data_IF_118698043080
#
_entry.id   IF_118698043080
#
_cell.length_a   1.000
_cell.length_b   1.000
_cell.length_c   1.000
_cell.angle_alpha   90.00
_cell.angle_beta   90.00
_cell.angle_gamma   90.00
#
_symmetry.space_group_name_H-M   'P 1'
#
loop_
_entity.id
_entity.type
_entity.pdbx_description
1 polymer ?
#
# COMPACT_ATOMS: atom_id res chain seq x y z
N UNK A 1 6.74 35.52 21.97
CA UNK A 1 7.11 33.78 22.23
C UNK A 1 6.14 33.11 21.43
N UNK A 2 6.32 33.03 20.26
CA UNK A 2 5.40 32.32 19.06
C UNK A 2 5.95 31.12 18.84
N UNK A 3 5.36 29.70 19.70
CA UNK A 3 5.64 28.38 19.46
C UNK A 3 4.24 28.29 18.20
N UNK A 4 4.99 28.47 16.60
CA UNK A 4 4.49 27.67 15.39
C UNK A 4 4.14 26.46 15.51
N UNK A 5 3.10 26.14 16.06
CA UNK A 5 1.93 24.81 15.78
C UNK A 5 1.94 24.45 14.30
N UNK A 6 3.18 24.35 13.52
CA UNK A 6 3.26 23.68 12.48
C UNK A 6 2.75 22.43 12.36
N UNK A 7 1.63 22.17 12.19
CA UNK A 7 0.74 21.05 12.37
C UNK A 7 0.11 20.95 10.64
N UNK A 8 1.00 20.42 9.76
CA UNK A 8 -0.06 19.73 8.37
C UNK A 8 -1.18 19.39 8.52
N UNK A 9 -2.22 19.86 8.94
CA UNK A 9 -3.40 19.75 9.54
C UNK A 9 -4.20 19.68 7.39
N UNK A 10 -3.88 19.09 7.02
CA UNK A 10 -4.55 18.83 5.74
C UNK A 10 -5.63 17.54 5.51
N UNK A 11 -6.67 17.17 4.72
CA UNK A 11 -7.54 16.16 4.44
C UNK A 11 -6.56 14.73 4.51
N UNK A 12 -5.32 15.09 4.72
CA UNK A 12 -4.46 13.09 4.51
C UNK A 12 -3.12 13.63 5.34
N UNK A 13 -3.93 14.11 6.94
CA UNK A 13 -3.26 13.84 8.20
C UNK A 13 -2.57 11.72 8.00
N UNK A 14 -1.81 11.63 7.96
CA UNK A 14 -1.29 10.16 7.75
C UNK A 14 -1.04 10.10 9.39
N UNK A 15 -0.42 10.66 10.24
CA UNK A 15 -0.16 9.92 11.86
C UNK A 15 -1.77 10.19 12.34
N UNK A 16 -2.40 10.98 12.02
CA UNK A 16 -3.81 11.02 12.40
C UNK A 16 -4.56 9.91 12.14
N UNK A 17 -4.54 9.28 10.60
CA UNK A 17 -5.26 8.08 9.87
C UNK A 17 -4.64 6.74 10.52
N UNK A 18 -3.35 6.98 10.77
CA UNK A 18 -2.82 5.90 11.69
C UNK A 18 -3.19 5.75 13.24
N UNK A 19 -3.08 6.67 13.92
CA UNK A 19 -4.00 7.01 15.44
C UNK A 19 -5.02 6.33 15.23
N UNK A 20 -6.06 6.80 14.68
CA UNK A 20 -7.67 6.45 13.88
C UNK A 20 -7.61 4.42 13.51
N UNK A 21 -6.84 4.31 12.66
CA UNK A 21 -6.62 2.85 12.91
C UNK A 21 -5.93 1.79 13.61
N UNK A 22 -5.74 2.65 14.92
CA UNK A 22 -5.63 1.65 16.14
C UNK A 22 -5.81 0.76 16.56
N UNK A 23 -5.94 -0.44 16.60
CA UNK A 23 -6.50 -1.93 16.73
C UNK A 23 -6.81 -1.73 18.35
N UNK A 24 -6.73 -1.33 18.83
CA UNK A 24 -6.76 -1.16 20.75
C UNK A 24 -8.03 0.11 20.47
N UNK A 25 -7.86 1.11 20.08
CA UNK A 25 -8.82 2.45 20.07
C UNK A 25 -10.31 1.84 19.23
N UNK A 26 -9.91 1.30 18.10
CA UNK A 26 -11.16 1.05 17.66
C UNK A 26 -12.02 -0.69 18.16
N UNK A 27 -10.83 -1.78 19.01
CA UNK A 27 -11.91 -2.60 20.13
C UNK A 27 -12.21 -1.81 21.04
N UNK A 28 -12.38 -0.87 21.47
CA UNK A 28 -12.64 0.28 22.73
C UNK A 28 -14.26 1.16 21.94
N UNK A 29 -14.00 1.56 20.78
CA UNK A 29 -15.32 1.88 20.85
C UNK A 29 -16.13 1.11 19.99
N UNK A 30 -15.64 -0.20 19.54
CA UNK A 30 -17.15 -1.25 19.13
C UNK A 30 -17.21 -2.06 20.65
N UNK A 31 -16.67 -2.19 22.10
CA UNK A 31 -16.81 -2.80 23.26
C UNK A 31 -18.02 -1.53 23.93
N UNK A 32 -17.68 -0.30 23.54
CA UNK A 32 -18.32 1.10 23.75
C UNK A 32 -20.32 0.73 23.67
N UNK A 33 -19.87 0.82 22.09
CA UNK A 33 -21.49 0.55 20.88
C UNK A 33 -22.03 -0.51 21.50
N UNK A 34 -21.30 -2.01 21.96
CA UNK A 34 -22.20 -2.90 22.12
C UNK A 34 -22.35 -3.08 24.05
N UNK A 35 -21.66 -2.59 24.52
CA UNK A 35 -22.05 -2.51 26.03
C UNK A 35 -23.85 -1.09 26.34
N UNK A 36 -23.41 -0.30 25.16
CA UNK A 36 -24.61 0.59 25.06
C UNK A 36 -25.87 -0.11 25.20
N UNK A 37 -25.91 -0.87 23.33
CA UNK A 37 -26.71 -1.92 22.77
C UNK A 37 -26.76 -2.99 23.43
N UNK A 38 -27.04 -3.68 24.77
CA UNK A 38 -27.21 -4.73 25.13
C UNK A 38 -28.20 -5.36 24.76
N UNK A 39 -28.11 -6.88 23.87
CA UNK A 39 -29.15 -7.81 22.66
C UNK A 39 -29.08 -8.39 23.83
N UNK A 40 -30.87 -8.51 24.59
CA UNK A 40 -31.05 -9.71 25.45
C UNK A 40 -30.85 -11.01 24.51
N UNK A 41 -30.20 -11.82 25.14
CA UNK A 41 -30.33 -13.35 24.35
C UNK A 41 -29.20 -13.93 23.18
N UNK A 42 -28.53 -12.69 22.97
CA UNK A 42 -27.41 -12.82 22.02
C UNK A 42 -26.15 -13.48 22.55
N UNK A 43 -25.16 -14.22 21.97
CA UNK A 43 -23.61 -14.64 22.34
C UNK A 43 -22.84 -13.40 22.16
N UNK A 44 -22.55 -12.21 23.09
CA UNK A 44 -22.07 -10.88 22.43
C UNK A 44 -20.33 -11.40 22.41
N UNK A 45 -19.92 -12.48 22.90
CA UNK A 45 -18.45 -13.19 23.10
C UNK A 45 -18.12 -13.53 21.92
N UNK A 46 -19.22 -14.34 20.85
CA UNK A 46 -18.85 -14.50 19.13
C UNK A 46 -18.59 -13.47 18.35
N UNK A 47 -19.82 -12.46 19.05
CA UNK A 47 -19.61 -11.21 18.50
C UNK A 47 -18.28 -10.52 18.47
N UNK A 48 -17.81 -10.08 19.71
CA UNK A 48 -16.18 -9.47 19.97
C UNK A 48 -15.18 -10.39 19.52
N UNK A 49 -15.43 -11.35 19.47
CA UNK A 49 -13.97 -12.52 18.50
C UNK A 49 -14.04 -12.10 17.27
N UNK A 50 -15.37 -12.00 16.48
CA UNK A 50 -15.55 -11.68 14.88
C UNK A 50 -15.17 -10.20 14.94
N UNK A 51 -15.61 -9.34 15.57
CA UNK A 51 -14.71 -7.49 15.37
C UNK A 51 -13.12 -7.65 15.73
N UNK A 52 -12.94 -8.57 16.87
CA UNK A 52 -11.14 -8.50 17.03
C UNK A 52 -10.66 -9.06 15.74
N UNK A 53 -11.30 -9.92 15.02
CA UNK A 53 -10.94 -10.68 13.68
C UNK A 53 -10.93 -9.65 12.95
N UNK A 54 -12.07 -8.95 12.36
CA UNK A 54 -12.43 -7.91 11.28
C UNK A 54 -10.98 -6.59 11.46
N UNK A 55 -11.04 -6.27 13.01
CA UNK A 55 -9.80 -5.49 13.06
C UNK A 55 -8.70 -5.82 12.68
N UNK A 56 -8.29 -7.12 13.08
CA UNK A 56 -7.00 -7.89 12.25
C UNK A 56 -6.62 -8.45 11.04
N UNK A 57 -7.80 -7.87 10.47
CA UNK A 57 -8.07 -8.35 8.94
C UNK A 57 -7.61 -6.56 8.32
N UNK A 58 -8.25 -5.68 8.79
CA UNK A 58 -8.22 -4.46 8.25
C UNK A 58 -6.71 -3.71 8.78
N UNK A 59 -6.08 -4.35 9.67
CA UNK A 59 -4.72 -4.08 10.12
C UNK A 59 -3.54 -4.61 9.08
N UNK A 60 -3.81 -5.87 8.53
CA UNK A 60 -3.18 -6.21 7.93
C UNK A 60 -3.49 -6.45 5.92
N UNK A 61 -4.45 -5.96 6.03
CA UNK A 61 -5.04 -5.02 4.78
C UNK A 61 -3.99 -3.84 4.74
N UNK A 62 -3.74 -2.99 5.50
CA UNK A 62 -3.40 -1.84 5.67
C UNK A 62 -1.89 -2.06 5.89
N UNK A 63 -1.39 -3.12 6.43
CA UNK A 63 0.05 -3.66 6.19
C UNK A 63 0.43 -3.87 5.00
N UNK A 64 -0.01 -4.24 4.48
CA UNK A 64 0.17 -5.03 2.67
C UNK A 64 -0.18 -4.08 1.72
N UNK A 65 -0.89 -2.99 2.02
CA UNK A 65 -1.34 -1.70 1.11
C UNK A 65 0.72 -0.74 1.19
N UNK A 66 0.75 -0.50 2.60
CA UNK A 66 1.60 -0.13 2.92
C UNK A 66 3.33 -0.76 2.74
N UNK A 67 3.37 -1.84 2.58
CA UNK A 67 4.67 -2.68 2.08
C UNK A 67 4.51 -2.57 0.42
N UNK A 68 3.22 -2.29 -0.05
CA UNK A 68 3.53 -2.29 -1.47
C UNK A 68 3.80 -1.07 -1.57
N UNK A 69 3.37 0.24 -1.38
CA UNK A 69 4.21 1.58 -1.30
C UNK A 69 5.49 1.68 -1.40
N UNK A 70 5.73 0.77 0.11
CA UNK A 70 7.43 0.96 0.13
C UNK A 70 7.97 0.10 -0.60
N UNK A 71 7.83 -1.12 -1.36
CA UNK A 71 8.34 -1.78 -2.91
C UNK A 71 8.55 -0.94 -3.89
N UNK A 72 7.35 -0.04 -3.98
CA UNK A 72 7.68 0.82 -5.45
C UNK A 72 8.03 1.75 -4.99
N UNK A 73 8.58 2.46 -3.93
CA UNK A 73 9.62 3.30 -3.92
C UNK A 73 11.08 2.83 -3.60
N UNK A 74 11.26 1.79 -3.32
CA UNK A 74 12.87 1.10 -3.15
C UNK A 74 12.53 1.44 -4.58
N UNK A 75 11.89 0.79 -5.54
CA UNK A 75 12.43 0.05 -7.00
C UNK A 75 12.11 1.52 -8.10
N UNK A 76 11.53 2.32 -7.93
CA UNK A 76 12.03 4.02 -8.15
C UNK A 76 12.97 4.63 -7.91
N UNK A 77 13.91 3.88 -6.78
CA UNK A 77 15.28 4.29 -6.60
C UNK A 77 16.26 3.44 -6.70
N UNK A 78 16.15 2.08 -7.21
CA UNK A 78 17.08 0.85 -7.94
C UNK A 78 16.80 1.97 -9.47
N UNK A 79 15.79 2.13 -9.76
CA UNK A 79 15.76 2.83 -11.37
C UNK A 79 16.26 3.96 -11.85
N UNK A 80 16.21 4.96 -10.87
CA UNK A 80 17.22 5.83 -10.89
C UNK A 80 18.64 5.43 -10.46
N UNK A 81 18.96 4.29 -9.78
CA UNK A 81 20.44 4.28 -9.85
C UNK A 81 20.84 3.66 -11.08
N UNK A 82 19.98 2.41 -11.57
CA UNK A 82 20.26 2.07 -13.20
C UNK A 82 20.80 3.17 -13.80
N UNK A 83 19.49 4.36 -14.05
CA UNK A 83 20.03 5.26 -14.94
C UNK A 83 21.04 5.67 -15.07
N UNK A 84 21.45 6.06 -13.63
CA UNK A 84 22.42 7.17 -13.45
C UNK A 84 23.99 6.78 -13.81
N UNK A 85 24.18 5.11 -13.14
CA UNK A 85 25.31 3.90 -14.25
C UNK A 85 25.27 3.72 -15.57
N UNK A 86 23.71 3.74 -16.25
CA UNK A 86 23.83 3.70 -17.70
C UNK A 86 24.27 5.16 -18.49
N UNK A 87 24.01 6.08 -17.44
CA UNK A 87 24.34 7.81 -17.94
C UNK A 87 26.10 7.64 -18.23
N UNK A 88 26.50 7.46 -16.79
CA UNK A 88 28.02 7.38 -16.73
C UNK A 88 28.82 6.71 -17.89
N UNK A 89 28.15 5.36 -18.15
CA UNK A 89 28.59 4.61 -19.09
C UNK A 89 28.95 5.25 -20.41
N UNK A 90 27.34 5.83 -21.08
CA UNK A 90 27.14 6.55 -22.33
C UNK A 90 28.05 8.20 -22.59
N UNK A 91 28.39 8.28 -21.18
CA UNK A 91 29.13 9.96 -21.30
C UNK A 91 30.99 9.67 -21.63
N UNK A 92 31.08 8.27 -20.90
CA UNK A 92 32.37 7.33 -21.07
C UNK A 92 32.47 7.42 -22.70
N UNK A 93 31.70 6.44 -23.03
CA UNK A 93 31.47 6.16 -24.52
C UNK A 93 31.80 7.41 -25.28
N UNK A 94 30.75 8.40 -25.24
CA UNK A 94 31.18 9.80 -26.10
C UNK A 94 32.42 10.44 -25.97
N UNK A 95 33.22 10.48 -24.83
CA UNK A 95 34.51 11.13 -24.40
C UNK A 95 35.63 10.19 -25.52
N UNK A 96 35.32 9.44 -26.05
CA UNK A 96 36.25 8.60 -26.52
C UNK A 96 35.77 8.31 -28.30
N UNK A 97 34.68 9.32 -28.40
CA UNK A 97 34.55 9.27 -30.24
C UNK A 97 35.26 10.92 -30.63
N UNK A 98 35.61 10.93 -31.91
CA UNK A 98 36.08 12.04 -32.56
C UNK A 98 35.44 12.41 -34.02
N UNK A 99 34.18 11.80 -34.10
CA UNK A 99 33.51 12.33 -35.75
C UNK A 99 31.91 12.33 -35.31
N UNK A 100 31.65 13.89 -35.90
CA UNK A 100 30.11 14.05 -35.70
C UNK A 100 29.46 12.77 -36.58
N UNK A 101 29.66 11.93 -37.25
CA UNK A 101 29.10 11.10 -38.04
C UNK A 101 28.53 9.99 -37.00
N UNK A 102 29.82 9.75 -36.59
CA UNK A 102 29.68 8.48 -35.07
C UNK A 102 28.52 9.13 -34.09
N UNK A 103 28.57 10.68 -33.68
CA UNK A 103 27.88 10.66 -32.64
C UNK A 103 26.60 10.50 -32.88
N UNK A 104 25.94 10.81 -34.38
CA UNK A 104 24.28 11.12 -34.62
C UNK A 104 23.99 9.65 -34.43
N UNK A 105 25.10 8.76 -35.06
CA UNK A 105 24.29 7.20 -35.10
C UNK A 105 24.33 6.73 -33.67
N UNK A 106 25.06 7.14 -32.71
CA UNK A 106 25.08 6.79 -31.48
C UNK A 106 23.70 7.46 -30.53
N UNK A 107 23.38 8.73 -31.06
CA UNK A 107 21.55 9.25 -30.57
C UNK A 107 20.68 7.87 -31.15
N UNK A 108 21.06 7.85 -32.19
CA UNK A 108 19.67 6.87 -32.57
C UNK A 108 19.75 5.72 -31.76
N UNK A 109 20.81 5.03 -31.72
CA UNK A 109 21.01 3.88 -31.12
C UNK A 109 20.66 3.77 -29.58
N UNK A 110 20.92 4.99 -28.78
CA UNK A 110 20.34 5.18 -27.85
C UNK A 110 19.01 5.09 -27.32
N UNK A 111 18.57 6.22 -28.33
CA UNK A 111 17.08 6.33 -28.08
C UNK A 111 15.87 5.51 -27.87
N UNK A 112 16.11 4.64 -28.66
CA UNK A 112 15.11 3.51 -28.71
C UNK A 112 15.34 2.48 -27.54
N UNK A 113 16.04 1.87 -27.07
CA UNK A 113 16.22 1.05 -25.69
C UNK A 113 16.05 2.17 -24.80
N UNK A 114 16.03 3.15 -24.67
CA UNK A 114 15.89 3.86 -23.83
C UNK A 114 14.37 4.32 -23.48
N UNK A 115 13.79 4.55 -24.77
CA UNK A 115 12.16 4.29 -24.49
C UNK A 115 11.78 3.15 -24.31
N UNK A 116 12.47 1.95 -24.90
CA UNK A 116 11.65 0.89 -24.48
C UNK A 116 12.00 0.52 -22.81
N UNK A 117 13.10 0.66 -22.35
CA UNK A 117 13.06 0.79 -20.54
C UNK A 117 12.18 1.42 -19.92
N UNK A 118 12.09 2.43 -20.27
CA UNK A 118 11.02 3.72 -19.83
C UNK A 118 9.55 2.73 -19.58
N UNK A 119 9.21 2.43 -20.72
CA UNK A 119 7.54 1.74 -20.37
C UNK A 119 7.74 0.70 -20.07
N UNK A 120 9.14 -0.44 -19.60
CA UNK A 120 9.50 -1.65 -19.25
C UNK A 120 9.00 -0.69 -18.06
N UNK A 121 9.63 -0.35 -17.29
CA UNK A 121 9.72 0.37 -15.66
C UNK A 121 8.06 0.93 -15.37
N UNK A 122 7.58 1.84 -16.68
CA UNK A 122 6.15 2.21 -16.14
C UNK A 122 5.37 1.18 -16.10
N UNK A 123 5.62 -0.16 -16.82
CA UNK A 123 5.00 -1.46 -16.94
C UNK A 123 4.75 -1.68 -15.29
N UNK A 124 6.34 -2.41 -14.88
CA UNK A 124 6.24 -2.76 -13.76
C UNK A 124 6.14 -2.18 -12.39
N UNK A 125 6.39 -0.84 -12.21
CA UNK A 125 5.63 -0.08 -11.32
C UNK A 125 4.16 0.17 -11.48
N UNK A 126 3.30 0.06 -12.44
CA UNK A 126 1.66 -0.61 -12.48
C UNK A 126 1.58 -1.37 -12.17
N UNK A 127 2.11 -2.59 -12.13
CA UNK A 127 1.90 -3.99 -12.04
C UNK A 127 1.80 -3.67 -10.43
N UNK A 128 3.20 -3.61 -9.64
CA UNK A 128 3.36 -3.78 -8.47
C UNK A 128 2.38 -3.02 -7.73
N UNK A 129 1.86 -1.84 -8.18
CA UNK A 129 0.61 -0.96 -7.51
C UNK A 129 -0.36 -1.62 -7.38
N UNK A 130 -0.73 -2.41 -8.92
CA UNK A 130 -1.91 -3.17 -8.81
C UNK A 130 -2.19 -4.25 -8.10
N UNK A 131 -1.13 -5.27 -8.08
CA UNK A 131 -0.90 -6.48 -7.13
C UNK A 131 -1.11 -5.80 -5.57
N UNK A 132 -0.50 -5.20 -4.94
CA UNK A 132 -0.50 -4.52 -3.96
C UNK A 132 -2.01 -4.12 -3.27
N UNK A 133 -2.74 -3.51 -4.63
CA UNK A 133 -4.45 -3.49 -4.03
C UNK A 133 -5.51 -4.75 -4.20
N UNK A 134 -4.79 -6.00 -5.04
CA UNK A 134 -5.45 -7.14 -5.28
C UNK A 134 -5.36 -7.61 -4.02
N UNK A 135 -3.62 -7.64 -3.18
CA UNK A 135 -3.61 -8.46 -2.41
C UNK A 135 -4.43 -7.89 -1.02
N UNK A 136 -4.36 -6.86 -0.74
CA UNK A 136 -4.58 -5.98 0.11
C UNK A 136 -6.65 -6.80 0.20
N UNK A 137 -6.78 -6.03 -0.81
CA UNK A 137 -8.53 -6.80 -1.39
C UNK A 137 -8.89 -7.93 -1.14
N UNK A 138 -7.77 -8.90 -1.22
CA UNK A 138 -8.45 -10.38 -1.16
C UNK A 138 -8.13 -10.64 0.90
N UNK A 139 -7.62 -9.80 1.43
CA UNK A 139 -7.35 -9.96 2.68
C UNK A 139 -9.01 -9.74 2.81
N UNK A 140 -9.31 -8.43 2.49
CA UNK A 140 -10.88 -8.00 2.94
C UNK A 140 -11.76 -9.14 2.89
N UNK A 141 -11.69 -9.36 1.50
CA UNK A 141 -12.88 -10.74 0.62
C UNK A 141 -13.12 -11.51 1.72
N UNK A 142 -11.63 -12.75 2.22
CA UNK A 142 -11.79 -13.33 3.11
C UNK A 142 -12.42 -13.24 4.34
N UNK A 143 -12.32 -12.17 4.54
CA UNK A 143 -12.62 -11.80 6.15
C UNK A 143 -14.43 -11.59 6.27
N UNK A 144 -14.78 -10.85 5.15
CA UNK A 144 -16.45 -10.89 4.40
C UNK A 144 -16.62 -12.38 4.58
N UNK A 145 -16.12 -13.23 3.88
CA UNK A 145 -16.55 -14.22 3.52
C UNK A 145 -17.01 -15.25 4.86
N UNK A 146 -15.71 -15.18 5.63
CA UNK A 146 -15.50 -15.35 7.34
C UNK A 146 -16.53 -15.38 7.69
N UNK A 147 -17.12 -13.38 8.18
CA UNK A 147 -18.03 -13.08 8.59
C UNK A 147 -19.41 -13.70 8.26
N UNK A 148 -19.78 -13.32 6.91
CA UNK A 148 -21.29 -14.16 6.62
C UNK A 148 -21.43 -15.55 7.34
N UNK A 149 -20.35 -16.46 7.20
CA UNK A 149 -20.12 -18.29 8.36
C UNK A 149 -20.46 -17.80 9.33
N UNK A 150 -19.39 -16.64 10.45
CA UNK A 150 -20.13 -16.50 11.67
C UNK A 150 -21.21 -16.08 12.38
N UNK A 151 -22.01 -15.39 11.38
CA UNK A 151 -23.30 -14.56 11.29
C UNK A 151 -23.78 -15.75 11.33
N UNK A 152 -24.24 -16.56 10.41
CA UNK A 152 -25.17 -17.68 10.49
C UNK A 152 -25.01 -18.53 11.04
N UNK A 153 -23.68 -19.40 12.25
CA UNK A 153 -23.56 -19.19 13.08
C UNK A 153 -24.50 -19.28 14.46
N UNK A 154 -24.08 -17.46 14.23
CA UNK A 154 -24.56 -17.09 15.41
C UNK A 154 -26.20 -17.31 15.25
N UNK A 155 -26.83 -16.80 14.34
CA UNK A 155 -28.53 -16.97 13.83
C UNK A 155 -29.22 -18.41 14.16
N UNK A 156 -28.00 -19.57 14.12
CA UNK A 156 -28.55 -20.89 14.32
C UNK A 156 -27.96 -21.20 16.13
N UNK A 157 -27.91 -20.32 16.62
CA UNK A 157 -27.61 -20.20 18.13
C UNK A 157 -28.67 -19.70 18.62
N UNK A 158 -30.09 -20.41 18.15
CA UNK A 158 -30.99 -19.47 19.10
C UNK A 158 -31.41 -20.53 20.10
N UNK A 159 -31.81 -20.07 21.63
CA UNK A 159 -32.31 -20.73 22.27
C UNK A 159 -33.51 -21.69 21.76
#
# INVERSE_FOLDING_TARGET
MATKDNNMSGPFDFAKIMADLDPNKMMEQFTKVLQDYKVPGVDTTAIMESSRKNIEALVAANRQAVEGLQSVVSRQGEILRETANETASTLKQLSSGGNPAEVVSKQMELLNPAMERALANARELAEMVQKSNTDAFDIIKKRFEESLSELKAIAKQKP
#
